data_IF_809196988580
#
_entry.id   IF_809196988580
#
_cell.length_a   1.000
_cell.length_b   1.000
_cell.length_c   1.000
_cell.angle_alpha   90.00
_cell.angle_beta   90.00
_cell.angle_gamma   90.00
#
_symmetry.space_group_name_H-M   'P 1'
#
loop_
_entity.id
_entity.type
_entity.pdbx_description
1 polymer ?
#
# COMPACT_ATOMS: atom_id res chain seq x y z
N UNK A 1 -8.53 33.51 -42.01
CA UNK A 1 -8.60 32.18 -41.66
C UNK A 1 -7.21 31.40 -40.84
N UNK A 2 -6.13 31.73 -41.14
CA UNK A 2 -4.90 30.87 -40.71
C UNK A 2 -4.96 31.24 -38.91
N UNK A 3 -5.73 32.39 -38.76
CA UNK A 3 -5.39 32.71 -37.53
C UNK A 3 -6.42 32.11 -36.21
N UNK A 4 -7.44 31.58 -36.83
CA UNK A 4 -8.65 31.03 -36.42
C UNK A 4 -7.77 29.57 -36.04
N UNK A 5 -7.47 28.66 -37.30
CA UNK A 5 -6.54 27.54 -37.27
C UNK A 5 -5.61 27.67 -36.12
N UNK A 6 -4.98 28.51 -35.85
CA UNK A 6 -3.97 28.67 -35.04
C UNK A 6 -4.44 28.68 -33.28
N UNK A 7 -5.28 29.58 -33.27
CA UNK A 7 -6.05 29.57 -32.34
C UNK A 7 -6.49 28.52 -31.68
N UNK A 8 -7.21 27.84 -32.43
CA UNK A 8 -7.96 26.43 -32.55
C UNK A 8 -7.10 25.38 -31.74
N UNK A 9 -5.76 25.57 -32.06
CA UNK A 9 -4.65 24.27 -32.14
C UNK A 9 -3.98 25.11 -30.50
N UNK A 10 -3.66 26.33 -30.18
CA UNK A 10 -3.33 26.59 -28.87
C UNK A 10 -4.24 25.91 -27.92
N UNK A 11 -5.63 26.16 -28.16
CA UNK A 11 -6.75 25.95 -27.21
C UNK A 11 -6.57 24.18 -27.16
N UNK A 12 -6.61 23.81 -28.10
CA UNK A 12 -6.87 22.38 -27.99
C UNK A 12 -5.57 21.80 -27.47
N UNK A 13 -4.44 21.97 -27.45
CA UNK A 13 -3.02 21.73 -26.66
C UNK A 13 -3.06 22.35 -25.43
N UNK A 14 -3.67 23.32 -24.81
CA UNK A 14 -3.68 23.29 -24.07
C UNK A 14 -4.71 22.58 -22.76
N UNK A 15 -5.98 22.11 -23.60
CA UNK A 15 -6.93 21.29 -23.23
C UNK A 15 -5.94 20.35 -22.92
N UNK A 16 -5.47 19.77 -23.81
CA UNK A 16 -4.95 18.42 -23.67
C UNK A 16 -4.01 18.38 -22.24
N UNK A 17 -3.06 19.45 -22.76
CA UNK A 17 -1.85 19.21 -21.34
C UNK A 17 -2.23 19.43 -19.60
N UNK A 18 -3.60 20.45 -20.10
CA UNK A 18 -4.08 20.03 -18.42
C UNK A 18 -4.75 19.02 -18.10
N UNK A 19 -5.65 18.09 -19.16
CA UNK A 19 -6.03 17.07 -19.17
C UNK A 19 -5.27 15.61 -18.51
N UNK A 20 -3.83 15.96 -18.91
CA UNK A 20 -2.99 15.25 -18.53
C UNK A 20 -2.31 15.24 -17.68
N UNK A 21 -2.08 16.72 -16.81
CA UNK A 21 -1.48 17.29 -15.95
C UNK A 21 -2.39 16.81 -14.54
N UNK A 22 -3.94 16.57 -14.85
CA UNK A 22 -4.74 16.46 -13.62
C UNK A 22 -4.48 14.64 -13.65
N UNK A 23 -4.91 14.23 -14.44
CA UNK A 23 -4.76 13.05 -14.38
C UNK A 23 -3.49 11.91 -13.64
N UNK A 24 -2.18 13.06 -14.09
CA UNK A 24 -0.76 12.73 -13.61
C UNK A 24 -0.95 12.62 -11.76
N UNK A 25 -1.14 13.98 -11.27
CA UNK A 25 -1.58 14.53 -10.43
C UNK A 25 -2.73 13.67 -9.57
N UNK A 26 -3.78 13.13 -10.05
CA UNK A 26 -4.24 12.30 -9.11
C UNK A 26 -4.12 10.69 -9.24
N UNK A 27 -3.12 10.36 -10.05
CA UNK A 27 -2.53 8.92 -9.68
C UNK A 27 -1.66 9.53 -8.67
N UNK A 28 -0.51 10.37 -8.45
CA UNK A 28 0.39 10.48 -7.72
C UNK A 28 -0.68 10.39 -6.50
N UNK A 29 -1.80 11.34 -6.06
CA UNK A 29 -2.11 11.56 -4.90
C UNK A 29 -2.60 10.49 -4.66
N UNK A 30 -3.58 9.17 -5.22
CA UNK A 30 -3.57 8.34 -5.20
C UNK A 30 -2.86 7.01 -4.82
N UNK A 31 -1.44 6.64 -5.03
CA UNK A 31 -0.37 6.43 -4.68
C UNK A 31 0.17 6.93 -3.57
N UNK A 32 -0.26 7.73 -3.07
CA UNK A 32 0.31 8.70 -2.10
C UNK A 32 -0.54 8.07 -0.59
N UNK A 33 -1.39 8.04 -0.96
CA UNK A 33 -2.68 7.48 -0.06
C UNK A 33 -3.04 6.26 0.15
N UNK A 34 -2.14 5.24 -0.94
CA UNK A 34 -2.05 3.96 -1.10
C UNK A 34 -0.78 3.45 -0.01
N UNK A 35 -0.16 4.17 -0.44
CA UNK A 35 1.38 3.84 0.61
C UNK A 35 1.09 4.06 1.73
N UNK A 36 0.74 5.00 1.91
CA UNK A 36 0.08 5.70 3.82
C UNK A 36 -0.52 4.36 4.34
N UNK A 37 -1.64 4.46 3.64
CA UNK A 37 -2.38 2.94 4.18
C UNK A 37 -1.68 1.95 4.18
N UNK A 38 -0.56 1.14 3.15
CA UNK A 38 0.22 0.33 3.93
C UNK A 38 1.45 0.37 4.50
N UNK A 39 1.88 1.42 5.04
CA UNK A 39 2.87 1.83 6.19
C UNK A 39 2.29 1.66 7.17
N UNK A 40 1.00 2.48 7.38
CA UNK A 40 0.48 2.20 8.79
C UNK A 40 -0.01 1.28 9.14
N UNK A 41 -0.60 -0.18 8.48
CA UNK A 41 -0.64 -1.20 8.54
C UNK A 41 0.04 -2.14 8.82
N UNK A 42 1.08 -1.71 7.79
CA UNK A 42 2.84 -2.63 8.77
C UNK A 42 3.32 -1.94 9.91
N UNK A 43 2.85 -0.81 10.09
CA UNK A 43 3.37 -0.23 11.72
C UNK A 43 2.64 -1.10 12.73
N UNK A 44 1.32 -1.29 12.19
CA UNK A 44 -0.01 -2.03 13.11
C UNK A 44 0.59 -3.38 13.60
N UNK A 45 0.66 -4.10 12.45
CA UNK A 45 1.22 -5.48 13.16
C UNK A 45 2.34 -5.25 13.59
N UNK A 46 3.58 -4.46 13.29
CA UNK A 46 5.24 -4.68 14.14
C UNK A 46 4.66 -4.22 15.32
N UNK A 47 3.97 -2.94 15.99
CA UNK A 47 3.44 -2.86 17.16
C UNK A 47 2.60 -4.08 18.16
N UNK A 48 1.92 -4.86 17.20
CA UNK A 48 0.90 -6.08 18.05
C UNK A 48 2.26 -7.48 18.33
N UNK A 49 3.43 -6.98 17.20
CA UNK A 49 4.41 -8.19 17.49
C UNK A 49 5.31 -7.85 18.71
N UNK A 50 5.00 -6.59 19.25
CA UNK A 50 5.88 -6.46 20.35
C UNK A 50 5.49 -5.85 21.48
N UNK A 51 3.65 -6.09 21.18
CA UNK A 51 2.80 -5.47 22.53
C UNK A 51 3.08 -6.22 24.31
N UNK A 52 3.33 -5.53 25.11
CA UNK A 52 3.29 -6.31 26.35
C UNK A 52 2.04 -5.71 27.13
N UNK A 53 2.01 -6.89 27.75
CA UNK A 53 0.44 -6.89 28.67
C UNK A 53 -0.24 -5.51 28.63
N UNK A 54 1.04 -4.38 28.90
CA UNK A 54 0.32 -3.20 29.85
C UNK A 54 -0.11 -2.07 28.58
N UNK A 55 0.07 -2.65 27.24
CA UNK A 55 0.09 -1.60 26.26
C UNK A 55 -1.29 -1.42 25.84
N UNK A 56 -1.56 -0.37 25.41
CA UNK A 56 -3.32 0.27 24.98
C UNK A 56 -3.67 -0.58 23.62
N UNK A 57 -3.92 -2.13 23.62
CA UNK A 57 -4.29 -2.79 22.41
C UNK A 57 -5.37 -2.35 21.73
N UNK A 58 -6.07 -1.73 22.72
CA UNK A 58 -7.48 -0.90 22.01
C UNK A 58 -7.10 -0.20 21.13
N UNK A 59 -5.85 0.62 21.11
CA UNK A 59 -5.63 1.84 20.24
C UNK A 59 -4.96 1.42 19.07
N UNK A 60 -4.36 0.33 19.18
CA UNK A 60 -3.70 -0.57 17.98
C UNK A 60 -4.77 -1.07 17.51
N UNK A 61 -5.51 -1.92 18.02
CA UNK A 61 -6.60 -2.59 16.79
C UNK A 61 -7.85 -1.41 16.27
N UNK A 62 -7.73 -0.27 16.80
CA UNK A 62 -8.52 0.95 16.09
C UNK A 62 -7.78 1.01 15.09
N UNK A 63 -6.08 1.52 15.02
CA UNK A 63 -5.45 1.73 14.30
C UNK A 63 -5.41 0.95 12.93
N UNK A 64 -5.28 -0.28 13.26
CA UNK A 64 -5.50 -1.27 11.87
C UNK A 64 -6.74 -1.04 11.75
N UNK A 65 -7.73 -1.04 12.14
CA UNK A 65 -9.17 -1.39 11.79
C UNK A 65 -9.05 -0.19 10.35
N UNK A 66 -8.68 1.17 10.69
CA UNK A 66 -8.95 2.24 10.24
C UNK A 66 -7.56 2.47 8.72
N UNK A 67 -6.75 1.62 9.26
CA UNK A 67 -5.62 1.01 7.94
C UNK A 67 -6.03 0.06 7.15
N UNK A 68 -6.56 -1.04 7.19
CA UNK A 68 -7.54 -2.24 6.84
C UNK A 68 -8.69 -1.77 5.72
N UNK A 69 -9.25 -0.60 6.30
CA UNK A 69 -10.52 0.22 5.42
C UNK A 69 -9.65 0.84 4.54
N UNK A 70 -8.91 1.69 4.95
CA UNK A 70 -8.11 2.34 3.75
C UNK A 70 -7.38 1.42 2.88
N UNK A 71 -7.45 0.54 2.69
CA UNK A 71 -6.47 -0.55 1.90
C UNK A 71 -7.78 -1.37 1.22
N UNK A 72 -8.67 -1.81 2.13
CA UNK A 72 -9.56 -1.91 0.84
C UNK A 72 -10.30 -0.84 -0.09
N UNK A 73 -9.73 0.51 0.55
CA UNK A 73 -10.75 1.41 -0.64
C UNK A 73 -9.69 2.10 -1.65
N UNK A 74 -8.47 2.03 -1.23
CA UNK A 74 -6.77 2.44 -2.35
C UNK A 74 -6.35 1.42 -2.35
N UNK A 75 -5.76 -0.06 -1.79
CA UNK A 75 -5.03 -1.26 -1.90
C UNK A 75 -5.40 -1.88 -3.52
N UNK A 76 -4.60 -2.19 -4.00
CA UNK A 76 -4.61 -2.69 -5.36
C UNK A 76 -5.58 -4.19 -5.01
N UNK A 77 -5.93 -5.00 -6.69
CA UNK A 77 -6.71 -6.47 -5.74
C UNK A 77 -5.52 -7.04 -5.34
N UNK A 78 -3.92 -7.56 -5.88
CA UNK A 78 -3.59 -8.35 -5.19
C UNK A 78 -3.22 -8.17 -4.34
N UNK A 79 -2.83 -6.48 -3.43
CA UNK A 79 -2.74 -6.36 -2.02
C UNK A 79 -3.71 -7.23 -1.15
N UNK A 80 -5.14 -6.28 -1.67
CA UNK A 80 -6.13 -6.93 -0.82
C UNK A 80 -6.65 -8.49 -0.83
N UNK A 81 -5.94 -9.23 -1.62
CA UNK A 81 -6.08 -10.79 -1.47
C UNK A 81 -5.07 -11.38 -0.95
N UNK A 82 -4.01 -10.74 -0.89
CA UNK A 82 -2.88 -11.25 -0.22
C UNK A 82 -2.99 -10.88 1.35
N UNK A 83 -3.64 -9.80 1.75
CA UNK A 83 -4.03 -9.11 3.33
C UNK A 83 -5.01 -10.04 3.65
N UNK A 84 -6.00 -10.63 2.84
CA UNK A 84 -7.21 -11.43 3.03
C UNK A 84 -6.96 -12.81 3.63
N UNK A 85 -5.90 -12.89 2.83
CA UNK A 85 -4.81 -14.14 3.46
C UNK A 85 -4.12 -14.26 4.90
N UNK A 86 -3.78 -13.34 4.92
CA UNK A 86 -2.89 -13.13 6.03
C UNK A 86 -3.79 -12.93 7.40
N UNK A 87 -5.00 -12.01 7.30
CA UNK A 87 -6.17 -11.72 7.87
C UNK A 87 -6.47 -13.59 8.51
N UNK A 88 -6.94 -14.01 7.32
CA UNK A 88 -7.67 -15.83 7.50
C UNK A 88 -6.77 -16.41 8.26
N UNK A 89 -5.10 -16.45 8.16
CA UNK A 89 -4.19 -17.36 8.86
C UNK A 89 -4.27 -16.49 10.65
N UNK A 90 -4.89 -15.68 11.00
CA UNK A 90 -4.94 -14.87 11.92
C UNK A 90 -4.20 -13.31 12.21
N UNK A 91 -3.60 -12.69 11.40
CA UNK A 91 -3.33 -11.12 11.27
C UNK A 91 -1.96 -11.05 12.37
N UNK A 92 -1.53 -12.30 12.64
CA UNK A 92 0.12 -12.03 13.46
C UNK A 92 0.76 -12.62 12.97
N UNK A 93 2.17 -12.12 13.40
CA UNK A 93 3.75 -12.55 12.98
C UNK A 93 3.96 -13.94 13.76
N UNK A 94 2.99 -14.45 14.18
CA UNK A 94 3.22 -16.06 15.46
C UNK A 94 4.10 -17.12 14.65
N UNK A 95 3.64 -17.58 13.89
CA UNK A 95 4.17 -19.27 12.79
C UNK A 95 4.89 -18.83 11.37
N UNK A 96 5.42 -19.59 11.09
CA UNK A 96 6.13 -20.05 9.56
C UNK A 96 5.05 -19.81 8.73
N UNK A 97 3.74 -19.93 8.72
CA UNK A 97 2.82 -19.90 8.04
C UNK A 97 2.35 -18.42 7.88
N UNK A 98 2.35 -17.83 9.06
CA UNK A 98 1.86 -16.50 9.19
C UNK A 98 3.29 -15.61 8.51
N UNK A 99 4.49 -15.57 8.97
CA UNK A 99 5.63 -15.09 8.72
C UNK A 99 5.71 -15.13 7.00
N UNK A 100 5.27 -16.53 6.30
CA UNK A 100 5.19 -16.34 5.09
C UNK A 100 4.16 -15.52 4.14
N UNK A 101 3.19 -16.14 4.79
CA UNK A 101 1.63 -14.98 4.31
C UNK A 101 2.05 -13.29 4.70
N UNK A 102 2.80 -12.86 5.28
CA UNK A 102 3.11 -11.73 5.68
C UNK A 102 3.64 -11.09 4.81
N UNK A 103 5.29 -11.63 4.44
CA UNK A 103 6.14 -11.34 3.44
C UNK A 103 5.91 -11.50 2.19
N UNK A 104 5.13 -12.00 1.69
CA UNK A 104 4.10 -12.02 0.60
C UNK A 104 3.21 -10.77 -0.05
N UNK A 105 2.65 -10.34 1.66
CA UNK A 105 1.55 -8.97 1.70
C UNK A 105 2.58 -7.85 1.28
N UNK A 106 3.97 -8.16 2.06
CA UNK A 106 5.05 -6.73 2.10
C UNK A 106 5.49 -6.54 0.73
N UNK A 107 6.16 -7.61 -0.14
CA UNK A 107 6.34 -7.50 -1.49
C UNK A 107 5.21 -7.22 -2.54
N UNK A 108 4.05 -7.60 -2.22
CA UNK A 108 3.01 -7.13 -3.15
C UNK A 108 2.84 -5.21 -3.05
N UNK A 109 2.97 -5.22 -1.39
CA UNK A 109 2.79 -3.31 -1.47
C UNK A 109 3.94 -2.78 -2.07
N UNK A 110 5.23 -3.25 -2.61
CA UNK A 110 6.23 -2.31 -2.94
C UNK A 110 5.61 -2.33 -4.20
N UNK A 111 5.59 -0.65 -4.96
CA UNK A 111 5.57 0.44 -5.91
C UNK A 111 6.22 -0.24 -6.82
N UNK A 112 7.34 -0.45 -6.72
CA UNK A 112 8.48 -1.26 -7.76
C UNK A 112 9.13 -2.89 -7.16
N UNK A 113 8.23 -3.78 -7.05
CA UNK A 113 8.66 -5.16 -6.46
C UNK A 113 10.23 -5.37 -7.23
N UNK A 114 11.20 -5.13 -6.80
CA UNK A 114 12.51 -5.34 -7.13
C UNK A 114 13.08 -6.43 -6.07
N UNK A 115 12.37 -6.22 -4.49
CA UNK A 115 13.19 -7.04 -3.40
C UNK A 115 12.63 -8.67 -3.85
N UNK A 116 13.56 -9.63 -3.87
CA UNK A 116 12.94 -10.53 -3.72
C UNK A 116 12.61 -11.65 -2.30
N UNK A 117 11.44 -12.54 -2.23
CA UNK A 117 10.92 -12.97 -1.20
C UNK A 117 12.12 -13.23 0.52
N UNK A 118 13.12 -13.57 0.06
CA UNK A 118 14.02 -14.62 0.45
C UNK A 118 15.08 -13.53 1.29
N UNK A 119 15.18 -11.66 0.80
CA UNK A 119 15.80 -10.76 1.14
C UNK A 119 14.72 -10.41 2.20
N UNK A 120 13.50 -9.95 1.98
CA UNK A 120 12.46 -9.53 2.54
C UNK A 120 12.62 -10.47 3.82
N UNK A 121 12.09 -11.95 3.89
CA UNK A 121 12.52 -12.49 5.26
C UNK A 121 13.74 -12.23 6.00
N UNK A 122 15.29 -11.96 5.40
CA UNK A 122 15.82 -11.97 6.34
C UNK A 122 16.24 -10.27 6.65
N UNK A 123 15.35 -9.33 6.02
CA UNK A 123 15.29 -7.90 6.56
C UNK A 123 14.62 -7.74 7.77
N UNK A 124 13.44 -8.39 7.46
CA UNK A 124 12.08 -8.30 8.80
C UNK A 124 12.47 -9.90 9.70
N UNK A 125 13.05 -10.50 9.36
CA UNK A 125 13.11 -11.61 10.57
C UNK A 125 14.67 -12.67 11.27
N UNK A 126 15.61 -11.28 10.14
CA UNK A 126 16.73 -12.23 10.37
C UNK A 126 17.41 -13.55 10.07
N UNK A 127 16.09 -14.24 9.19
CA UNK A 127 16.98 -15.77 8.49
C UNK A 127 15.75 -15.80 7.94
N UNK A 128 16.17 -16.40 6.99
CA UNK A 128 15.66 -17.37 5.55
C UNK A 128 15.12 -18.64 6.04
N UNK A 129 14.01 -18.72 5.87
CA UNK A 129 13.64 -20.08 6.25
C UNK A 129 13.00 -21.21 5.15
#
# INVERSE_FOLDING_TARGET
MSTLLTLLGIAVGALLTYLFTRSHEHQKHYRLLQTSAYADYLRCVAESAHLNLESDTAAVFARAADAKTRICLYGSQEVITLLAAFEKEGGVIGNARQRSAFVSLVQAMQINPTAQISDIEVILFGTAT
#
